data_IF_483253376062
#
_entry.id   IF_483253376062
#
_cell.length_a   1.000
_cell.length_b   1.000
_cell.length_c   1.000
_cell.angle_alpha   90.00
_cell.angle_beta   90.00
_cell.angle_gamma   90.00
#
_symmetry.space_group_name_H-M   'P 1'
#
loop_
_entity.id
_entity.type
_entity.pdbx_description
1 polymer ?
#
# COMPACT_ATOMS: atom_id res chain seq x y z
N UNK A 1 -24.33 -16.61 -8.40
CA UNK A 1 -24.28 -18.42 -7.91
C UNK A 1 -25.02 -19.27 -9.22
N UNK A 2 -26.24 -18.52 -9.30
CA UNK A 2 -26.63 -19.28 -10.25
C UNK A 2 -25.54 -19.81 -12.47
N UNK A 3 -24.50 -18.90 -12.04
CA UNK A 3 -23.72 -18.14 -13.29
C UNK A 3 -22.63 -19.90 -12.91
N UNK A 4 -21.96 -20.15 -11.70
CA UNK A 4 -21.33 -21.12 -11.50
C UNK A 4 -21.99 -22.34 -11.24
N UNK A 5 -23.21 -22.68 -11.42
CA UNK A 5 -23.58 -23.67 -11.32
C UNK A 5 -24.08 -23.76 -12.54
N UNK A 6 -24.59 -23.42 -13.24
CA UNK A 6 -24.43 -23.42 -15.36
C UNK A 6 -23.67 -24.03 -15.60
N UNK A 7 -22.02 -23.21 -14.96
CA UNK A 7 -20.63 -23.70 -15.79
C UNK A 7 -20.13 -24.61 -15.28
N UNK A 8 -20.02 -25.23 -14.08
CA UNK A 8 -19.69 -25.89 -13.26
C UNK A 8 -20.61 -27.51 -13.00
N UNK A 9 -21.71 -27.50 -12.49
CA UNK A 9 -22.61 -27.78 -12.73
C UNK A 9 -22.71 -27.63 -11.03
N UNK A 10 -21.87 -27.33 -10.00
CA UNK A 10 -21.88 -27.73 -8.78
C UNK A 10 -22.72 -26.21 -7.87
N UNK A 11 -23.15 -26.62 -7.41
CA UNK A 11 -24.00 -25.57 -6.27
C UNK A 11 -22.78 -25.75 -5.33
N UNK A 12 -22.50 -24.30 -5.13
CA UNK A 12 -21.49 -23.63 -4.09
C UNK A 12 -22.33 -22.46 -3.25
N UNK A 13 -22.07 -22.64 -1.81
CA UNK A 13 -22.31 -21.11 -1.46
C UNK A 13 -21.48 -20.23 -1.41
N UNK A 14 -22.23 -19.03 -1.27
CA UNK A 14 -21.68 -17.47 -1.30
C UNK A 14 -20.52 -17.39 -0.40
N UNK A 15 -20.68 -18.09 0.71
CA UNK A 15 -19.63 -18.04 1.84
C UNK A 15 -18.06 -19.50 1.29
N UNK A 16 -18.86 -20.36 0.56
CA UNK A 16 -17.68 -21.65 0.36
C UNK A 16 -17.22 -20.71 -0.63
N UNK A 17 -17.51 -20.43 -1.62
CA UNK A 17 -17.12 -19.64 -2.49
C UNK A 17 -15.82 -18.27 -2.65
N UNK A 18 -16.15 -17.74 -1.78
CA UNK A 18 -15.22 -16.49 -0.93
C UNK A 18 -14.26 -16.86 -0.71
N UNK A 19 -14.34 -18.84 -0.10
CA UNK A 19 -12.64 -19.24 0.73
C UNK A 19 -12.04 -19.65 -0.51
N UNK A 20 -12.28 -19.82 -1.87
CA UNK A 20 -11.45 -20.40 -2.81
C UNK A 20 -10.82 -19.01 -3.71
N UNK A 21 -11.54 -17.55 -3.28
CA UNK A 21 -10.57 -16.17 -4.08
C UNK A 21 -9.38 -16.52 -3.48
N UNK A 22 -8.67 -15.55 -4.12
CA UNK A 22 -6.96 -14.95 -3.71
C UNK A 22 -7.20 -14.19 -2.73
N UNK A 23 -7.67 -13.09 -2.84
CA UNK A 23 -8.39 -12.15 -1.80
C UNK A 23 -8.40 -12.66 -0.45
N UNK A 24 -9.61 -13.61 -0.08
CA UNK A 24 -9.65 -14.63 0.77
C UNK A 24 -8.47 -15.32 1.36
N UNK A 25 -7.56 -15.99 0.61
CA UNK A 25 -6.00 -16.46 1.09
C UNK A 25 -4.62 -15.31 1.49
N UNK A 26 -4.63 -14.41 1.09
CA UNK A 26 -3.83 -13.41 1.19
C UNK A 26 -4.36 -12.75 2.82
N UNK A 27 -5.87 -12.27 2.74
CA UNK A 27 -6.41 -11.82 4.17
C UNK A 27 -6.55 -12.37 5.31
N UNK A 28 -6.62 -13.86 5.26
CA UNK A 28 -6.30 -15.03 5.67
C UNK A 28 -5.07 -15.26 6.35
N UNK A 29 -3.71 -15.34 5.64
CA UNK A 29 -2.04 -15.23 5.58
C UNK A 29 -2.01 -14.18 6.83
N UNK A 30 -2.75 -12.39 6.34
CA UNK A 30 -2.36 -11.45 7.21
C UNK A 30 -3.11 -11.43 8.65
N UNK A 31 -3.88 -11.89 8.90
CA UNK A 31 -4.92 -11.61 9.88
C UNK A 31 -4.55 -12.37 11.32
N UNK A 32 -4.04 -11.53 11.95
CA UNK A 32 -3.49 -11.91 13.26
C UNK A 32 -4.58 -12.03 14.22
N UNK A 33 -5.81 -11.60 13.99
CA UNK A 33 -6.66 -12.48 14.57
C UNK A 33 -7.43 -13.83 14.20
N UNK A 34 -8.26 -14.63 15.25
CA UNK A 34 -8.79 -15.73 14.97
C UNK A 34 -10.09 -15.76 14.62
N UNK A 35 -10.65 -14.24 14.25
CA UNK A 35 -11.81 -14.36 13.29
C UNK A 35 -11.74 -13.67 11.82
N UNK A 36 -12.27 -14.17 11.08
CA UNK A 36 -12.52 -13.89 9.92
C UNK A 36 -13.57 -12.63 9.43
N UNK A 37 -14.21 -12.52 10.47
CA UNK A 37 -14.94 -11.64 10.58
C UNK A 37 -15.04 -9.93 10.94
N UNK A 38 -14.14 -10.14 11.41
CA UNK A 38 -12.96 -8.33 12.48
C UNK A 38 -11.80 -9.22 12.26
N UNK A 39 -10.75 -8.95 11.30
CA UNK A 39 -9.40 -8.36 10.91
C UNK A 39 -8.90 -7.85 11.34
N UNK A 40 -7.69 -8.39 11.59
CA UNK A 40 -6.23 -7.32 11.99
C UNK A 40 -5.40 -8.32 11.45
N UNK A 41 -5.11 -7.08 10.17
CA UNK A 41 -4.07 -7.29 9.70
C UNK A 41 -2.75 -6.64 9.65
N UNK A 42 -1.85 -7.26 9.64
CA UNK A 42 -0.67 -7.04 9.41
C UNK A 42 0.05 -6.93 7.82
N UNK A 43 0.57 -5.34 7.22
CA UNK A 43 0.57 -5.09 5.67
C UNK A 43 2.17 -5.95 5.78
N UNK A 44 2.87 -5.86 4.90
CA UNK A 44 4.25 -6.07 4.27
C UNK A 44 4.60 -5.01 3.71
N UNK A 45 4.49 -4.36 2.97
CA UNK A 45 5.11 -2.57 3.08
C UNK A 45 4.16 -1.68 2.94
N UNK A 46 4.36 -0.72 2.71
CA UNK A 46 3.82 1.00 2.73
C UNK A 46 4.29 1.55 1.48
N UNK A 47 3.07 2.15 0.96
CA UNK A 47 3.96 3.18 0.18
C UNK A 47 2.43 4.93 0.32
N UNK A 48 3.66 5.74 -0.13
CA UNK A 48 2.93 6.97 0.16
C UNK A 48 3.56 8.08 -1.09
N UNK A 49 2.95 8.74 -1.18
CA UNK A 49 3.23 10.11 -2.13
C UNK A 49 3.89 11.66 -1.43
N UNK A 50 4.03 12.68 -1.96
CA UNK A 50 4.48 13.73 -1.30
C UNK A 50 3.02 14.30 -0.90
N UNK A 51 2.11 14.48 -1.22
CA UNK A 51 0.85 14.97 -0.66
C UNK A 51 0.45 14.53 0.93
N UNK A 52 0.87 13.27 0.86
CA UNK A 52 0.48 11.99 2.27
C UNK A 52 1.51 11.82 3.14
N UNK A 53 2.73 11.38 2.94
CA UNK A 53 3.57 10.74 3.70
C UNK A 53 3.97 12.28 4.50
N UNK A 54 4.13 13.55 4.37
CA UNK A 54 4.69 14.73 5.38
C UNK A 54 3.80 14.52 6.56
N UNK A 55 2.09 14.90 6.34
CA UNK A 55 1.27 14.54 7.57
C UNK A 55 1.52 13.00 8.38
N UNK A 56 1.73 12.05 7.41
CA UNK A 56 1.49 10.79 7.97
C UNK A 56 2.90 10.88 8.81
N UNK A 57 4.13 11.25 8.64
CA UNK A 57 5.17 11.19 9.20
C UNK A 57 4.99 12.28 10.27
N UNK A 58 4.77 13.34 10.41
CA UNK A 58 4.68 14.49 11.44
C UNK A 58 3.92 13.53 12.11
N UNK A 59 2.47 12.93 12.05
CA UNK A 59 2.19 12.20 13.27
C UNK A 59 2.62 10.99 14.09
N UNK A 60 3.23 10.01 13.31
CA UNK A 60 3.91 9.41 13.55
C UNK A 60 4.97 9.78 14.63
N UNK A 61 5.74 10.67 14.32
CA UNK A 61 7.03 11.45 15.04
C UNK A 61 6.28 11.80 16.23
N UNK A 62 5.09 12.49 16.15
CA UNK A 62 4.24 13.01 17.50
C UNK A 62 4.16 11.69 18.26
N UNK A 63 3.85 10.56 17.59
CA UNK A 63 3.79 9.19 18.47
C UNK A 63 4.88 8.65 18.74
N UNK A 64 5.95 8.90 18.82
CA UNK A 64 7.30 8.36 19.43
C UNK A 64 8.34 7.72 18.32
N UNK A 65 8.08 7.91 16.60
CA UNK A 65 8.31 6.91 15.61
C UNK A 65 10.24 7.34 15.95
N UNK A 66 10.60 5.97 15.95
CA UNK A 66 12.24 6.05 15.84
C UNK A 66 12.99 5.49 14.69
N UNK A 67 11.77 4.67 14.19
CA UNK A 67 12.19 3.77 12.75
C UNK A 67 10.86 3.11 11.85
N UNK A 68 10.87 3.83 10.84
CA UNK A 68 9.57 2.92 10.20
C UNK A 68 9.85 1.20 10.45
N UNK A 69 8.31 0.33 10.92
CA UNK A 69 7.93 -0.50 11.54
C UNK A 69 8.29 -1.78 10.23
N UNK A 70 8.05 -1.68 9.23
CA UNK A 70 8.08 -2.29 7.74
C UNK A 70 8.43 -1.43 6.89
N UNK A 71 9.10 -2.17 5.71
CA UNK A 71 9.20 -1.22 4.39
C UNK A 71 8.36 -0.38 3.82
N UNK A 72 8.95 0.58 3.66
CA UNK A 72 8.50 2.04 3.70
C UNK A 72 8.56 2.69 2.82
N UNK A 73 7.93 2.80 1.17
CA UNK A 73 8.56 3.91 0.28
C UNK A 73 7.80 5.28 -0.05
N UNK A 74 8.71 6.06 -0.27
CA UNK A 74 8.14 7.59 0.06
C UNK A 74 8.84 8.32 -1.42
N UNK A 75 7.10 8.01 -2.22
CA UNK A 75 7.16 8.85 -3.78
C UNK A 75 6.83 10.62 -3.70
N UNK A 76 7.72 11.07 -4.73
CA UNK A 76 7.64 12.43 -5.04
C UNK A 76 6.98 12.29 -6.30
N UNK A 77 6.11 11.77 -6.68
CA UNK A 77 5.55 11.90 -8.26
C UNK A 77 3.69 12.19 -8.08
N UNK A 78 3.38 12.78 -7.05
CA UNK A 78 2.12 13.28 -7.25
C UNK A 78 2.44 15.22 -7.70
N UNK A 79 3.10 15.81 -7.02
CA UNK A 79 3.69 17.00 -7.09
C UNK A 79 5.31 16.89 -7.49
N UNK A 80 5.40 15.93 -9.02
CA UNK A 80 6.47 16.34 -9.45
C UNK A 80 6.94 17.19 -10.04
N UNK A 81 6.14 18.47 -10.25
CA UNK A 81 6.55 19.60 -10.91
C UNK A 81 7.21 20.73 -9.86
N UNK A 82 8.07 20.65 -9.40
CA UNK A 82 9.15 21.15 -8.41
C UNK A 82 9.33 22.51 -8.84
N UNK A 83 8.96 23.87 -7.96
CA UNK A 83 9.24 25.19 -8.15
C UNK A 83 8.33 25.73 -8.41
N UNK A 84 6.83 25.28 -8.93
CA UNK A 84 5.86 25.81 -9.86
C UNK A 84 4.87 26.40 -8.61
N UNK A 85 5.35 27.87 -8.70
CA UNK A 85 4.32 28.72 -7.93
C UNK A 85 5.02 28.95 -6.39
N UNK A 86 5.87 28.25 -6.00
CA UNK A 86 6.14 28.52 -4.88
C UNK A 86 7.49 27.10 -4.57
N UNK A 87 7.62 27.41 -3.24
CA UNK A 87 8.95 26.00 -2.61
C UNK A 87 8.33 24.74 -1.73
N UNK A 88 6.91 25.13 -1.99
CA UNK A 88 6.24 23.99 -0.67
C UNK A 88 6.37 22.51 -1.21
N UNK A 89 6.40 22.15 -2.84
CA UNK A 89 6.98 20.93 -3.29
C UNK A 89 7.83 20.32 -2.94
N UNK A 90 9.08 21.21 -3.50
CA UNK A 90 10.85 21.11 -2.31
C UNK A 90 11.09 20.79 -1.13
N UNK A 91 10.03 21.75 -0.18
CA UNK A 91 10.52 21.58 0.70
C UNK A 91 9.76 20.29 1.47
N UNK A 92 8.84 19.54 0.64
CA UNK A 92 7.72 18.58 1.04
C UNK A 92 9.17 17.52 0.37
N UNK A 93 9.40 17.39 -0.73
CA UNK A 93 10.33 16.38 -1.06
C UNK A 93 11.59 16.36 -0.33
N UNK A 94 12.03 17.29 0.39
CA UNK A 94 13.04 17.71 1.20
C UNK A 94 13.06 16.67 2.41
N UNK A 95 11.53 17.11 3.01
CA UNK A 95 11.63 16.56 4.21
C UNK A 95 11.04 14.83 3.55
N UNK A 96 10.59 14.61 3.05
CA UNK A 96 10.82 13.06 2.91
C UNK A 96 11.70 11.91 2.59
N UNK A 97 13.14 12.89 1.90
CA UNK A 97 14.47 12.76 2.21
C UNK A 97 14.99 12.40 3.09
N UNK A 98 14.79 13.39 3.75
CA UNK A 98 15.24 13.65 5.25
C UNK A 98 14.60 12.22 6.17
N UNK A 99 13.74 11.81 6.22
CA UNK A 99 12.77 10.98 6.71
C UNK A 99 13.48 9.53 6.32
N UNK A 100 13.09 9.70 5.11
CA UNK A 100 13.68 8.34 4.60
C UNK A 100 15.16 7.48 5.48
N UNK A 101 16.53 8.47 5.12
CA UNK A 101 17.59 8.43 5.68
C UNK A 101 17.39 8.24 7.28
N UNK A 102 16.57 9.37 7.93
CA UNK A 102 16.84 9.41 9.69
C UNK A 102 15.92 7.67 9.75
N UNK A 103 14.71 7.18 9.38
CA UNK A 103 14.00 6.53 9.37
C UNK A 103 14.13 4.84 8.94
N UNK A 104 14.99 4.58 7.86
CA UNK A 104 14.94 4.03 6.82
C UNK A 104 13.95 3.47 5.89
N UNK A 105 13.73 4.37 5.63
CA UNK A 105 12.68 4.34 4.43
C UNK A 105 12.87 4.43 3.04
N UNK A 106 12.53 4.00 2.08
CA UNK A 106 13.09 4.06 0.57
C UNK A 106 12.29 5.46 -0.21
N UNK A 107 13.72 6.58 -0.44
CA UNK A 107 13.07 7.79 -1.25
C UNK A 107 13.28 7.39 -2.72
N UNK A 108 12.04 7.68 -3.37
CA UNK A 108 11.66 7.58 -4.91
C UNK A 108 11.25 9.08 -5.46
N UNK A 109 12.51 9.85 -6.22
CA UNK A 109 12.66 10.99 -6.49
C UNK A 109 11.37 11.61 -7.62
N UNK A 110 11.23 12.89 -7.22
CA UNK A 110 10.17 13.35 -8.70
C UNK A 110 10.57 12.93 -9.68
N UNK A 111 9.73 13.04 -10.82
CA UNK A 111 9.91 12.11 -12.38
C UNK A 111 10.59 11.44 -12.28
N UNK A 112 10.82 10.20 -11.36
CA UNK A 112 10.80 9.13 -11.59
C UNK A 112 9.89 7.78 -12.11
N UNK A 113 8.88 8.26 -11.35
CA UNK A 113 7.51 7.11 -11.19
C UNK A 113 6.49 7.79 -10.90
N UNK A 114 5.43 7.37 -11.17
CA UNK A 114 4.04 7.52 -10.52
C UNK A 114 3.87 6.40 -9.27
N UNK A 115 3.65 6.34 -8.35
CA UNK A 115 3.50 5.64 -7.19
C UNK A 115 2.79 4.39 -7.13
N UNK A 116 1.36 4.10 -8.17
CA UNK A 116 1.06 3.11 -8.90
C UNK A 116 1.61 2.30 -9.43
N UNK A 117 2.69 2.90 -10.39
CA UNK A 117 3.39 2.17 -11.29
C UNK A 117 4.52 1.40 -10.43
N UNK A 118 5.47 2.49 -10.12
CA UNK A 118 6.39 2.07 -8.85
C UNK A 118 6.22 0.80 -8.14
N UNK A 119 4.82 0.90 -7.11
CA UNK A 119 4.51 -0.29 -6.41
C UNK A 119 3.93 -1.62 -7.40
N UNK A 120 3.74 -1.30 -8.59
CA UNK A 120 2.99 -2.39 -9.89
C UNK A 120 4.63 -3.04 -9.79
N UNK A 121 5.67 -2.50 -10.42
CA UNK A 121 7.13 -3.34 -10.77
C UNK A 121 7.95 -3.80 -9.79
N UNK A 122 7.98 -2.52 -8.67
CA UNK A 122 8.81 -3.24 -7.61
C UNK A 122 8.27 -3.60 -6.59
N UNK A 123 7.23 -3.58 -6.15
CA UNK A 123 6.52 -3.91 -4.46
C UNK A 123 5.63 -5.23 -4.47
N UNK A 124 5.13 -5.52 -5.69
CA UNK A 124 4.49 -6.16 -5.79
C UNK A 124 5.25 -7.76 -5.99
N UNK A 125 4.07 -8.53 -4.93
CA UNK A 125 4.39 -9.79 -4.64
C UNK A 125 3.85 -10.66 -4.50
N UNK A 126 3.19 -11.98 -5.36
CA UNK A 126 2.21 -13.06 -4.89
C UNK A 126 1.92 -13.49 -3.54
N UNK A 127 1.08 -12.89 -3.36
CA UNK A 127 0.09 -13.20 -1.81
C UNK A 127 0.85 -11.76 -0.85
N UNK A 128 1.38 -10.70 -1.28
CA UNK A 128 1.81 -9.69 -0.18
C UNK A 128 0.70 -8.67 -0.18
N UNK A 129 0.85 -7.99 0.96
CA UNK A 129 -0.27 -7.00 0.93
C UNK A 129 0.31 -5.57 1.39
N UNK A 130 0.40 -4.68 0.53
CA UNK A 130 0.88 -3.33 0.86
C UNK A 130 -0.24 -2.12 1.00
N UNK A 131 -0.04 -1.54 1.89
CA UNK A 131 -0.87 -0.44 2.63
C UNK A 131 -0.49 1.17 1.66
N UNK A 132 -1.36 1.36 1.11
CA UNK A 132 -1.47 3.16 0.31
C UNK A 132 -2.04 4.23 0.86
N UNK A 133 -1.09 5.44 0.93
CA UNK A 133 -1.69 6.31 1.47
C UNK A 133 -2.76 7.55 0.49
N UNK A 134 -2.75 6.37 -1.10
CA UNK A 134 -3.33 7.59 -1.72
C UNK A 134 -4.81 6.26 -2.26
N UNK A 135 -5.95 7.59 -2.91
CA UNK A 135 -6.80 7.17 -2.86
C UNK A 135 -7.38 5.52 -4.40
N UNK A 136 -5.69 6.10 -4.85
CA UNK A 136 -6.05 5.07 -6.21
C UNK A 136 -5.28 3.29 -5.62
N UNK A 137 -4.60 3.09 -4.46
CA UNK A 137 -3.74 2.22 -4.00
C UNK A 137 -5.27 0.77 -4.18
N UNK A 138 -4.83 0.73 -5.55
CA UNK A 138 -5.63 -1.17 -6.10
C UNK A 138 -4.53 -1.77 -6.94
N UNK A 139 -3.42 -2.17 -6.34
CA UNK A 139 -2.57 -2.49 -7.40
C UNK A 139 -2.95 -4.31 -7.18
N UNK A 140 -3.66 -4.42 -7.85
CA UNK A 140 -4.19 -5.98 -7.66
C UNK A 140 -3.69 -7.40 -8.89
N UNK A 141 -2.05 -6.58 -8.78
CA UNK A 141 -1.37 -7.41 -9.73
C UNK A 141 0.06 -8.38 -9.38
N UNK A 142 0.04 -9.51 -9.75
CA UNK A 142 0.79 -10.86 -9.34
C UNK A 142 0.34 -11.00 -8.28
N UNK A 143 -0.77 -11.08 -8.27
CA UNK A 143 -1.47 -11.81 -6.27
C UNK A 143 -0.80 -11.29 -5.46
N UNK A 144 -0.65 -9.83 -5.89
CA UNK A 144 -0.88 -8.99 -4.67
C UNK A 144 -2.45 -8.30 -4.18
N UNK A 145 -2.33 -7.91 -3.05
CA UNK A 145 -3.55 -7.15 -2.17
C UNK A 145 -3.66 -5.65 -1.88
N UNK A 146 -3.51 -4.73 -2.47
CA UNK A 146 -3.07 -3.39 -2.14
C UNK A 146 -4.34 -2.71 -1.72
N UNK A 147 -3.97 -2.10 -0.53
CA UNK A 147 -5.35 -1.31 -0.11
C UNK A 147 -5.00 -0.08 0.48
#
# INVERSE_FOLDING_TARGET
MAEIKAKTGHEVSKAEAAKETIAYSILEKHNTSDNMDKLKLRFDKLTSHDITFVGIIQTARASGLEKFPMPYVLTNCHNSLCAVGGTINEDDHMFGLSCAKKYGGVYVPPHQAVIHQFARERLAECGAMILGSDSHTRYGALGTMAI
#
